data_IF_186418909181
#
_entry.id   IF_186418909181
#
_cell.length_a   1.000
_cell.length_b   1.000
_cell.length_c   1.000
_cell.angle_alpha   90.00
_cell.angle_beta   90.00
_cell.angle_gamma   90.00
#
_symmetry.space_group_name_H-M   'P 1'
#
loop_
_entity.id
_entity.type
_entity.pdbx_description
1 polymer ?
#
# COMPACT_ATOMS: atom_id res chain seq x y z
N UNK A 1 -6.35 -2.51 -9.67
CA UNK A 1 -6.31 -1.82 -8.71
C UNK A 1 -5.19 -0.62 -9.91
N UNK A 2 -5.51 0.95 -9.54
CA UNK A 2 -4.27 1.53 -10.20
C UNK A 2 -4.15 2.66 -9.42
N UNK A 3 -2.60 3.09 -9.93
CA UNK A 3 -1.79 3.95 -8.92
C UNK A 3 -1.56 4.90 -9.77
N UNK A 4 -1.69 6.85 -9.64
CA UNK A 4 -1.43 7.28 -10.45
C UNK A 4 -0.86 8.77 -9.67
N UNK A 5 0.60 9.12 -10.67
CA UNK A 5 0.83 10.28 -9.82
C UNK A 5 0.95 11.28 -10.91
N UNK A 6 -0.18 12.25 -9.89
CA UNK A 6 -0.55 13.42 -10.54
C UNK A 6 0.71 14.53 -9.98
N UNK A 7 1.46 15.50 -11.33
CA UNK A 7 2.60 16.26 -11.05
C UNK A 7 1.61 17.39 -11.41
N UNK A 8 1.36 18.75 -10.75
CA UNK A 8 1.03 20.39 -10.70
C UNK A 8 1.06 20.37 -9.33
N UNK A 9 1.15 22.27 -9.48
CA UNK A 9 0.71 22.79 -8.35
C UNK A 9 -0.16 22.67 -7.33
N UNK A 10 -0.32 22.25 -6.08
CA UNK A 10 -1.40 22.25 -5.60
C UNK A 10 -1.78 20.92 -5.78
N UNK A 11 -1.57 20.18 -6.49
CA UNK A 11 -1.97 19.15 -7.20
C UNK A 11 -2.84 18.55 -5.59
N UNK A 12 -2.66 18.42 -4.90
CA UNK A 12 -3.05 17.42 -3.34
C UNK A 12 -3.99 18.16 -2.78
N UNK A 13 -4.08 19.47 -3.15
CA UNK A 13 -5.25 20.62 -2.05
C UNK A 13 -6.45 20.14 -3.55
N UNK A 14 -6.68 20.02 -4.38
CA UNK A 14 -7.52 19.90 -5.78
C UNK A 14 -8.25 18.18 -5.36
N UNK A 15 -7.06 17.26 -5.33
CA UNK A 15 -7.63 16.00 -5.37
C UNK A 15 -8.11 15.38 -3.75
N UNK A 16 -8.05 16.15 -3.01
CA UNK A 16 -8.11 16.04 -1.02
C UNK A 16 -9.68 15.65 -1.24
N UNK A 17 -10.39 16.30 -2.37
CA UNK A 17 -12.17 16.59 -2.25
C UNK A 17 -12.62 14.98 -3.01
N UNK A 18 -11.58 14.14 -3.59
CA UNK A 18 -11.75 12.83 -4.63
C UNK A 18 -11.49 11.72 -3.53
N UNK A 19 -11.45 11.77 -1.98
CA UNK A 19 -10.69 10.67 -1.40
C UNK A 19 -12.33 10.12 -0.51
N UNK A 20 -12.53 9.17 -0.81
CA UNK A 20 -13.81 8.34 -0.08
C UNK A 20 -13.91 7.07 -1.37
N UNK A 21 -15.20 7.11 -0.90
CA UNK A 21 -16.11 5.85 -1.31
C UNK A 21 -17.11 6.62 -2.38
N UNK A 22 -16.76 6.19 -3.65
CA UNK A 22 -17.71 6.60 -4.70
C UNK A 22 -18.69 5.72 -4.96
N UNK A 23 -19.95 6.12 -5.48
CA UNK A 23 -21.16 5.05 -5.61
C UNK A 23 -21.86 4.85 -7.06
N UNK A 24 -21.79 4.21 -8.03
CA UNK A 24 -22.06 4.03 -9.14
C UNK A 24 -23.38 3.18 -9.25
N UNK A 25 -24.86 4.30 -9.31
CA UNK A 25 -25.80 3.17 -9.78
C UNK A 25 -26.26 3.31 -11.10
N UNK A 26 -26.06 1.86 -11.79
CA UNK A 26 -26.30 2.27 -13.37
C UNK A 26 -26.97 0.35 -13.55
N UNK A 27 -27.74 0.41 -14.86
CA UNK A 27 -27.79 -1.23 -15.37
C UNK A 27 -26.34 -1.16 -16.07
N UNK A 28 -26.53 -2.80 -15.50
CA UNK A 28 -24.63 -2.92 -15.98
C UNK A 28 -25.04 -4.02 -17.48
N UNK A 29 -23.63 -3.75 -18.29
CA UNK A 29 -23.81 -4.53 -19.58
C UNK A 29 -23.30 -5.41 -19.40
N UNK A 30 -23.11 -5.95 -18.24
CA UNK A 30 -22.66 -7.47 -17.70
C UNK A 30 -23.83 -8.62 -17.50
N UNK A 31 -24.97 -7.78 -17.09
CA UNK A 31 -25.61 -8.47 -16.49
C UNK A 31 -26.84 -8.66 -17.76
N UNK A 32 -27.15 -10.36 -17.87
CA UNK A 32 -28.12 -10.75 -19.28
C UNK A 32 -29.65 -10.35 -18.99
N UNK A 33 -30.07 -10.17 -17.38
CA UNK A 33 -31.03 -9.79 -16.96
C UNK A 33 -31.51 -8.13 -17.03
N UNK A 34 -30.35 -7.73 -17.22
CA UNK A 34 -30.78 -6.14 -17.22
C UNK A 34 -31.48 -5.20 -16.08
N UNK A 35 -30.99 -5.96 -14.59
CA UNK A 35 -31.10 -5.37 -13.45
C UNK A 35 -30.16 -4.04 -12.89
N UNK A 36 -30.83 -3.39 -12.41
CA UNK A 36 -30.27 -2.13 -12.03
C UNK A 36 -28.92 -2.56 -10.95
N UNK A 37 -28.13 -2.26 -10.53
CA UNK A 37 -26.52 -2.66 -10.14
C UNK A 37 -25.87 -1.53 -9.26
N UNK A 38 -25.67 -1.63 -8.01
CA UNK A 38 -25.02 -1.01 -7.49
C UNK A 38 -23.31 -1.37 -6.90
N UNK A 39 -22.28 -0.56 -7.63
CA UNK A 39 -21.33 -0.54 -7.41
C UNK A 39 -20.57 0.54 -6.48
N UNK A 40 -19.42 0.38 -6.03
CA UNK A 40 -18.83 0.95 -4.74
C UNK A 40 -17.34 0.54 -5.31
N UNK A 41 -16.46 1.87 -5.78
CA UNK A 41 -14.63 2.42 -5.29
C UNK A 41 -14.78 3.53 -4.45
N UNK A 42 -13.15 2.83 -4.10
CA UNK A 42 -12.59 3.35 -2.99
C UNK A 42 -11.34 4.41 -3.76
N UNK A 43 -11.34 5.60 -3.53
CA UNK A 43 -9.94 6.75 -3.61
C UNK A 43 -9.59 6.86 -3.12
N UNK A 44 -8.50 6.88 -2.85
CA UNK A 44 -7.17 7.30 -1.31
C UNK A 44 -6.50 8.38 -2.64
N UNK A 45 -5.91 9.45 -1.69
CA UNK A 45 -5.33 10.75 -2.10
C UNK A 45 -3.93 10.88 -1.26
N UNK A 46 -2.59 10.86 -1.59
CA UNK A 46 -2.00 10.61 -0.40
C UNK A 46 -0.69 11.79 -1.24
N UNK A 47 -0.47 12.72 -0.49
CA UNK A 47 0.59 13.75 -1.08
C UNK A 47 2.27 12.84 -1.35
N UNK A 48 2.60 13.33 -2.29
CA UNK A 48 4.10 12.87 -2.21
C UNK A 48 4.77 13.83 -1.46
N UNK A 49 5.48 13.28 -0.60
CA UNK A 49 6.64 13.97 0.09
C UNK A 49 7.66 13.54 0.15
N UNK A 50 8.47 14.26 -0.35
CA UNK A 50 10.07 14.15 -1.16
C UNK A 50 10.56 14.02 0.54
N UNK A 51 11.18 12.72 0.75
CA UNK A 51 12.07 12.29 1.60
C UNK A 51 13.27 12.61 1.72
N UNK A 52 13.67 14.04 1.94
CA UNK A 52 14.68 14.50 2.39
C UNK A 52 14.94 14.13 3.96
N UNK A 53 14.31 12.69 4.59
CA UNK A 53 14.78 12.79 6.12
C UNK A 53 15.88 11.78 5.83
N UNK A 54 17.38 12.45 6.16
CA UNK A 54 18.41 11.84 6.88
C UNK A 54 17.64 11.04 8.23
N UNK A 55 17.31 10.22 8.07
CA UNK A 55 17.31 8.78 9.17
C UNK A 55 18.55 8.61 9.46
N UNK A 56 19.54 9.47 10.57
CA UNK A 56 20.42 8.20 11.04
C UNK A 56 19.91 7.92 12.20
N UNK A 57 20.16 6.09 11.95
CA UNK A 57 19.96 5.11 12.74
C UNK A 57 21.17 5.15 13.80
N UNK A 58 21.13 5.49 14.49
CA UNK A 58 22.27 5.38 15.48
C UNK A 58 22.39 3.90 16.50
N UNK A 59 23.47 3.07 16.07
CA UNK A 59 23.50 1.74 16.23
C UNK A 59 23.04 1.33 18.16
N UNK A 60 23.16 1.98 18.80
CA UNK A 60 22.34 2.51 20.24
C UNK A 60 20.95 1.89 20.06
N UNK A 61 20.17 1.91 19.61
CA UNK A 61 18.80 1.65 18.83
C UNK A 61 18.22 0.72 18.72
N UNK A 62 19.75 -0.08 17.97
CA UNK A 62 19.41 -1.45 16.85
C UNK A 62 19.78 -2.46 18.04
N UNK A 63 18.82 -3.17 18.66
CA UNK A 63 18.48 -4.00 18.85
C UNK A 63 18.07 -5.75 18.29
N UNK A 64 19.91 -5.86 17.53
CA UNK A 64 19.59 -6.75 16.77
C UNK A 64 19.71 -7.89 17.21
N UNK A 65 18.58 -8.90 17.00
CA UNK A 65 18.01 -10.34 17.74
C UNK A 65 18.14 -11.00 16.56
N UNK A 66 19.27 -11.74 16.63
CA UNK A 66 19.50 -12.88 15.57
C UNK A 66 18.74 -14.53 15.31
N UNK A 67 16.99 -14.65 15.28
CA UNK A 67 16.60 -15.73 15.45
C UNK A 67 16.87 -17.04 14.37
N UNK A 68 17.31 -18.11 14.98
CA UNK A 68 16.96 -19.47 14.33
C UNK A 68 16.03 -19.44 13.29
N UNK A 69 16.33 -19.95 12.44
CA UNK A 69 14.93 -20.94 11.45
C UNK A 69 14.63 -22.12 12.43
N UNK A 70 12.99 -22.14 12.67
CA UNK A 70 12.63 -23.39 13.13
C UNK A 70 12.30 -24.27 12.18
N UNK A 71 12.80 -24.74 11.09
CA UNK A 71 12.51 -25.74 10.05
C UNK A 71 13.32 -27.10 10.79
N UNK A 72 12.58 -28.06 10.39
CA UNK A 72 12.93 -29.09 10.22
C UNK A 72 14.19 -29.80 9.08
N UNK A 73 15.37 -29.83 9.91
CA UNK A 73 16.96 -29.95 8.84
C UNK A 73 18.24 -30.21 9.34
N UNK A 74 18.49 -31.12 10.27
CA UNK A 74 19.81 -31.33 9.74
C UNK A 74 20.94 -30.79 10.32
N UNK A 75 22.20 -31.15 10.67
CA UNK A 75 23.12 -30.80 11.32
C UNK A 75 23.62 -29.51 10.49
N UNK A 76 23.16 -29.50 9.31
CA UNK A 76 23.54 -27.73 8.66
C UNK A 76 23.28 -26.89 8.82
N UNK A 77 21.62 -26.94 9.86
CA UNK A 77 21.74 -25.65 10.47
C UNK A 77 22.05 -24.83 11.80
N UNK A 78 23.23 -26.00 12.47
CA UNK A 78 23.56 -25.53 13.11
C UNK A 78 25.13 -24.58 13.04
N UNK A 79 25.68 -24.39 12.65
CA UNK A 79 27.06 -24.09 11.99
C UNK A 79 27.35 -22.46 10.96
N UNK A 80 26.16 -22.59 10.62
CA UNK A 80 27.02 -20.89 9.68
C UNK A 80 25.91 -19.83 10.29
N UNK A 81 26.23 -18.81 11.10
CA UNK A 81 25.49 -17.59 11.03
C UNK A 81 26.17 -16.43 10.20
N UNK A 82 25.20 -16.10 9.13
CA UNK A 82 25.13 -15.21 8.90
C UNK A 82 24.20 -14.69 7.45
#
# INVERSE_FOLDING_TARGET
SVTLLIKGFNAYGYLKAEKGVHRLVRISPFDSSGRRHTSFVSCDVVPEITDDVEIDIRTEDLKIDTYRASGAGGQHINTTDS
#
